data_IF_710272135308
#
_entry.id   IF_710272135308
#
_cell.length_a   1.000
_cell.length_b   1.000
_cell.length_c   1.000
_cell.angle_alpha   90.00
_cell.angle_beta   90.00
_cell.angle_gamma   90.00
#
_symmetry.space_group_name_H-M   'P 1'
#
loop_
_entity.id
_entity.type
_entity.pdbx_description
1 polymer ?
#
# COMPACT_ATOMS: atom_id res chain seq x y z
N UNK A 1 -21.03 -0.73 20.99
CA UNK A 1 -19.69 -1.20 21.22
C UNK A 1 -18.63 -0.62 19.91
N UNK A 2 -17.52 0.19 20.56
CA UNK A 2 -16.48 0.59 20.39
C UNK A 2 -15.54 0.58 18.92
N UNK A 3 -15.06 1.26 18.33
CA UNK A 3 -13.85 1.09 17.74
C UNK A 3 -14.23 2.17 16.24
N UNK A 4 -13.77 3.46 15.73
CA UNK A 4 -12.76 4.19 16.63
C UNK A 4 -13.09 5.66 16.18
N UNK A 5 -13.03 6.68 16.75
CA UNK A 5 -12.99 8.01 16.49
C UNK A 5 -11.39 8.10 15.95
N UNK A 6 -10.62 8.54 15.01
CA UNK A 6 -9.81 9.12 14.42
C UNK A 6 -9.58 9.77 13.54
N UNK A 7 -9.79 11.39 13.19
CA UNK A 7 -9.33 12.10 12.43
C UNK A 7 -7.86 11.93 11.75
N UNK A 8 -7.39 11.30 10.91
CA UNK A 8 -5.95 11.31 10.50
C UNK A 8 -6.31 10.45 8.73
N UNK A 9 -6.09 11.67 7.75
CA UNK A 9 -6.75 11.11 6.71
C UNK A 9 -5.73 9.69 6.35
N UNK A 10 -5.40 8.42 6.78
CA UNK A 10 -4.69 7.96 6.17
C UNK A 10 -5.35 6.90 5.12
N UNK A 11 -4.54 6.83 3.52
CA UNK A 11 -4.82 6.13 2.70
C UNK A 11 -4.18 4.55 2.72
N UNK A 12 -4.78 3.68 2.28
CA UNK A 12 -4.21 2.58 2.00
C UNK A 12 -3.66 2.18 0.45
N UNK A 13 -2.66 1.58 0.44
CA UNK A 13 -1.91 1.25 -0.96
C UNK A 13 -1.65 0.05 -0.44
N UNK A 14 -1.25 -0.92 -2.30
CA UNK A 14 -1.02 -2.03 -2.40
C UNK A 14 0.16 -1.75 -3.25
N UNK A 15 1.80 -2.47 -2.74
CA UNK A 15 2.57 -2.50 -3.39
C UNK A 15 2.68 -4.37 -3.67
N UNK A 16 2.85 -4.30 -5.49
CA UNK A 16 3.22 -5.52 -6.00
C UNK A 16 4.58 -5.43 -6.58
N UNK A 17 5.06 -6.79 -6.55
CA UNK A 17 6.59 -6.49 -7.55
C UNK A 17 6.67 -7.85 -8.42
N UNK A 18 6.60 -7.61 -9.73
CA UNK A 18 7.16 -8.09 -10.81
C UNK A 18 7.94 -9.85 -10.03
N UNK A 19 7.06 -11.25 -10.61
CA UNK A 19 7.84 -12.19 -9.94
C UNK A 19 9.48 -12.31 -10.45
N UNK A 20 10.03 -11.64 -11.44
CA UNK A 20 10.58 -12.20 -12.51
C UNK A 20 12.40 -11.52 -11.91
N UNK A 21 12.24 -11.39 -10.74
CA UNK A 21 12.97 -10.87 -9.76
C UNK A 21 13.52 -11.34 -8.84
N UNK A 22 15.49 -12.21 -9.09
CA UNK A 22 15.80 -13.00 -7.90
C UNK A 22 16.04 -12.55 -6.63
N UNK A 23 16.23 -11.12 -6.62
CA UNK A 23 16.06 -10.31 -5.37
C UNK A 23 14.83 -9.39 -4.65
N UNK A 24 13.75 -10.24 -5.29
CA UNK A 24 12.31 -9.37 -4.51
C UNK A 24 12.29 -9.47 -3.54
N UNK A 25 12.67 -10.41 -2.29
CA UNK A 25 12.88 -10.52 -0.71
C UNK A 25 13.56 -9.40 -0.16
N UNK A 26 14.59 -8.69 -0.83
CA UNK A 26 15.55 -7.81 -0.33
C UNK A 26 15.01 -6.49 -0.64
N UNK A 27 14.72 -6.34 -1.93
CA UNK A 27 14.03 -5.13 -2.15
C UNK A 27 12.44 -4.77 -1.42
N UNK A 28 11.85 -5.82 -1.28
CA UNK A 28 10.40 -5.71 -0.18
C UNK A 28 11.30 -5.32 1.21
N UNK A 29 12.02 -5.51 1.75
CA UNK A 29 12.92 -4.97 2.91
C UNK A 29 12.87 -4.00 3.10
N UNK A 30 13.45 -3.40 2.12
CA UNK A 30 14.00 -2.22 1.91
C UNK A 30 12.99 -1.20 1.63
N UNK A 31 12.20 -1.59 0.67
CA UNK A 31 11.00 -0.72 0.54
C UNK A 31 9.87 -0.83 1.89
N UNK A 32 10.18 -1.79 2.59
CA UNK A 32 9.16 -2.08 3.87
C UNK A 32 9.98 -1.20 5.41
N UNK A 33 11.67 -0.51 5.08
CA UNK A 33 12.26 0.34 5.91
C UNK A 33 11.82 1.70 5.24
N UNK A 34 11.64 1.93 4.01
CA UNK A 34 11.73 3.23 3.71
C UNK A 34 10.07 3.55 3.97
N UNK A 35 9.27 3.00 4.12
CA UNK A 35 7.56 3.27 4.49
C UNK A 35 7.55 3.59 5.89
N UNK A 36 8.35 2.84 6.63
CA UNK A 36 8.58 2.85 8.51
C UNK A 36 9.41 4.29 8.49
N UNK A 37 10.22 4.53 8.07
CA UNK A 37 11.09 5.69 7.96
C UNK A 37 10.22 6.96 7.70
N UNK A 38 9.48 7.04 6.20
CA UNK A 38 8.38 8.40 6.08
C UNK A 38 6.89 8.24 6.46
N UNK A 39 7.01 7.45 7.70
CA UNK A 39 6.06 7.27 8.44
C UNK A 39 4.74 6.89 8.14
N UNK A 40 5.10 6.09 7.11
CA UNK A 40 3.56 5.19 7.18
C UNK A 40 3.67 4.04 7.71
N UNK A 41 3.06 2.74 7.31
CA UNK A 41 3.05 1.39 8.34
C UNK A 41 2.61 0.56 7.21
N UNK A 42 2.64 -0.49 7.50
CA UNK A 42 2.37 -2.22 6.62
C UNK A 42 1.40 -2.98 7.29
N UNK A 43 0.57 -3.29 6.40
CA UNK A 43 -0.80 -3.58 6.83
C UNK A 43 -0.92 -5.14 6.64
N UNK A 44 -0.60 -5.40 5.77
CA UNK A 44 -0.43 -6.60 5.39
C UNK A 44 0.56 -7.00 4.50
N UNK A 45 0.53 -8.30 4.44
CA UNK A 45 1.94 -8.62 3.27
C UNK A 45 1.61 -9.85 2.73
N UNK A 46 1.58 -9.88 1.39
CA UNK A 46 0.89 -10.87 -0.14
C UNK A 46 2.33 -11.50 -0.40
N UNK A 47 2.72 -12.87 0.11
CA UNK A 47 3.83 -13.56 -0.04
C UNK A 47 3.78 -14.44 -0.98
N UNK A 48 2.31 -14.42 -1.94
CA UNK A 48 2.13 -15.01 -3.27
C UNK A 48 2.16 -13.76 -4.48
N UNK A 49 1.70 -12.31 -4.25
CA UNK A 49 1.73 -11.58 -5.63
C UNK A 49 3.30 -10.92 -5.43
N UNK A 50 4.13 -10.76 -4.19
CA UNK A 50 5.04 -10.59 -3.60
C UNK A 50 4.91 -9.14 -3.54
N UNK A 51 3.92 -8.66 -2.93
CA UNK A 51 3.08 -7.66 -2.68
C UNK A 51 3.00 -7.23 -1.07
N UNK A 52 2.68 -6.14 -0.90
CA UNK A 52 2.46 -5.51 0.90
C UNK A 52 1.32 -4.54 0.41
N UNK A 53 0.06 -4.44 1.22
CA UNK A 53 -0.57 -3.42 1.65
C UNK A 53 0.46 -2.66 2.45
N UNK A 54 -0.08 -0.80 2.59
CA UNK A 54 0.56 -0.05 3.35
C UNK A 54 -0.21 0.74 4.02
N UNK A 55 -0.49 1.68 4.85
CA UNK A 55 -0.98 2.75 5.38
C UNK A 55 -0.29 3.57 5.09
N UNK A 56 -0.59 4.90 4.42
CA UNK A 56 0.21 5.88 4.68
C UNK A 56 -0.74 7.38 4.50
N UNK A 57 0.06 8.29 5.72
CA UNK A 57 -0.97 9.38 5.49
C UNK A 57 -0.71 10.19 4.69
N UNK A 58 -2.42 10.72 4.23
CA UNK A 58 -2.64 11.47 2.89
C UNK A 58 -1.83 12.82 2.44
N UNK A 59 -0.98 13.06 3.24
CA UNK A 59 -0.46 14.17 3.23
C UNK A 59 1.00 14.12 2.45
N UNK A 60 1.51 12.99 2.96
CA UNK A 60 2.79 12.42 2.36
C UNK A 60 3.06 11.52 1.29
N UNK A 61 1.63 10.98 1.26
CA UNK A 61 0.95 9.23 -0.12
C UNK A 61 2.02 10.13 -1.05
N UNK A 62 1.57 11.22 -1.68
CA UNK A 62 2.47 10.96 -2.93
C UNK A 62 3.80 11.31 -3.21
N UNK A 63 4.51 11.44 -1.99
CA UNK A 63 6.00 11.78 -1.60
C UNK A 63 6.49 10.49 -1.57
N UNK A 64 6.27 9.51 -0.67
CA UNK A 64 6.01 8.06 -0.30
C UNK A 64 6.32 7.30 -1.88
N UNK A 65 5.26 7.45 -2.32
CA UNK A 65 4.72 6.70 -3.65
C UNK A 65 5.94 7.36 -4.89
N UNK A 66 6.19 8.84 -4.62
CA UNK A 66 7.38 8.92 -5.85
C UNK A 66 8.92 8.38 -5.03
N UNK A 67 9.09 8.26 -4.28
CA UNK A 67 10.11 7.92 -3.85
C UNK A 67 10.24 6.03 -3.77
N UNK A 68 9.22 5.29 -3.46
CA UNK A 68 8.78 3.92 -3.94
C UNK A 68 9.12 3.83 -5.53
N UNK A 69 8.17 4.43 -6.30
CA UNK A 69 8.33 4.62 -7.55
C UNK A 69 10.11 4.65 -8.74
N UNK A 70 10.81 5.94 -7.58
CA UNK A 70 12.25 6.03 -8.11
C UNK A 70 12.78 4.88 -7.38
N UNK A 71 12.83 4.44 -6.43
CA UNK A 71 13.67 3.54 -5.92
C UNK A 71 13.17 2.07 -7.18
N UNK A 72 12.19 1.87 -7.38
CA UNK A 72 11.90 0.61 -8.21
C UNK A 72 12.78 0.76 -9.78
N UNK A 73 12.69 2.02 -10.21
CA UNK A 73 13.25 2.23 -11.64
C UNK A 73 15.24 2.21 -11.17
N UNK A 74 15.33 2.58 -9.78
CA UNK A 74 16.60 2.66 -9.95
C UNK A 74 17.08 0.90 -9.44
N UNK A 75 16.51 0.00 -9.17
CA UNK A 75 16.15 -1.54 -9.36
C UNK A 75 16.36 -2.03 -10.37
N UNK A 76 15.45 -1.36 -12.07
CA UNK A 76 15.24 -1.82 -12.74
C UNK A 76 14.50 -2.79 -12.66
N UNK A 77 13.15 -2.79 -11.83
CA UNK A 77 11.98 -3.72 -11.22
C UNK A 77 10.85 -2.71 -11.63
N UNK A 78 9.64 -3.71 -12.11
CA UNK A 78 8.78 -3.40 -12.10
C UNK A 78 7.59 -3.51 -10.80
N UNK A 79 7.20 -2.43 -10.10
CA UNK A 79 6.38 -2.63 -9.25
C UNK A 79 5.20 -2.01 -9.43
N UNK A 80 4.07 -2.25 -9.02
CA UNK A 80 2.82 -1.22 -9.08
C UNK A 80 2.67 -1.02 -7.88
N UNK A 81 1.80 0.70 -7.63
CA UNK A 81 1.66 0.87 -6.37
C UNK A 81 -0.28 1.13 -6.53
N UNK A 82 -1.01 0.44 -6.31
CA UNK A 82 -2.42 0.96 -6.25
C UNK A 82 -2.76 1.55 -5.22
N UNK A 83 -4.01 2.53 -4.79
CA UNK A 83 -4.50 2.79 -3.69
C UNK A 83 -5.49 1.72 -3.79
N UNK A 84 -5.65 1.16 -2.37
CA UNK A 84 -6.59 0.26 -1.68
C UNK A 84 -7.75 0.91 -1.42
N UNK A 85 -8.67 1.65 -2.44
CA UNK A 85 -10.51 1.86 -2.43
C UNK A 85 -10.62 0.77 -1.72
N UNK A 86 -11.41 1.22 -0.43
CA UNK A 86 -12.46 0.09 0.14
C UNK A 86 -13.84 0.35 -0.72
N UNK A 87 -14.05 -0.89 -1.21
CA UNK A 87 -14.95 -1.03 -2.33
C UNK A 87 -16.27 -0.78 -1.28
N UNK A 88 -16.82 0.48 -0.99
CA UNK A 88 -17.82 0.52 -0.71
C UNK A 88 -19.16 -0.41 -1.63
N UNK A 89 -19.32 -1.73 -1.08
CA UNK A 89 -20.15 -2.46 -1.20
C UNK A 89 -21.46 -1.81 -0.91
N UNK A 90 -22.32 -0.92 -2.23
CA UNK A 90 -23.28 -0.40 -1.73
C UNK A 90 -24.33 -1.56 -1.38
N UNK A 91 -24.64 -1.08 0.37
CA UNK A 91 -26.10 -2.16 1.03
C UNK A 91 -26.88 -1.31 0.08
N UNK A 92 -27.44 -1.99 -1.00
CA UNK A 92 -28.46 -2.00 -1.63
C UNK A 92 -29.87 -2.50 -0.97
N UNK A 93 -30.29 -1.32 0.05
CA UNK A 93 -31.41 -1.01 0.86
C UNK A 93 -32.72 -1.69 -0.13
N UNK A 94 -32.73 -2.55 -0.33
CA UNK A 94 -33.95 -3.17 -1.01
C UNK A 94 -35.47 -2.69 -0.33
N UNK A 95 -35.63 -1.34 -0.69
CA UNK A 95 -36.88 -0.95 -0.14
C UNK A 95 -38.28 -1.41 -1.00
N UNK A 96 -38.20 -2.44 -1.21
CA UNK A 96 -39.74 -2.69 -1.43
C UNK A 96 -40.78 -2.73 -0.93
N UNK A 97 -41.45 -1.33 -2.08
CA UNK A 97 -42.96 -0.56 -1.94
C UNK A 97 -43.85 -1.42 -2.54
#
# INVERSE_FOLDING_TARGET
>A
MAYATSTDHAKSYILTLDENQAAWKGKLDDLKSLIKQTGGRITHEYSLVKGFSMELPSDRSKGIVEKLESFAEKLKCKLHIEEDQEVHTFSGHGSFN
#
